data_IF_385883377026
#
_entry.id   IF_385883377026
#
_cell.length_a   1.000
_cell.length_b   1.000
_cell.length_c   1.000
_cell.angle_alpha   90.00
_cell.angle_beta   90.00
_cell.angle_gamma   90.00
#
_symmetry.space_group_name_H-M   'P 1'
#
loop_
_entity.id
_entity.type
_entity.pdbx_description
1 polymer ?
#
# COMPACT_ATOMS: atom_id res chain seq x y z
N UNK A 1 -3.32 -4.64 -15.95
CA UNK A 1 -3.16 -5.95 -15.54
C UNK A 1 -3.17 -7.01 -16.56
N UNK A 2 -2.65 -8.09 -16.44
CA UNK A 2 -2.75 -9.19 -17.73
C UNK A 2 -4.29 -9.64 -17.69
N UNK A 3 -4.33 -10.08 -19.04
CA UNK A 3 -6.14 -10.48 -19.83
C UNK A 3 -6.16 -11.63 -18.30
N UNK A 4 -5.75 -12.63 -18.25
CA UNK A 4 -6.11 -13.20 -17.53
C UNK A 4 -6.57 -13.28 -16.00
N UNK A 5 -6.50 -12.41 -15.44
CA UNK A 5 -6.30 -11.17 -13.90
C UNK A 5 -7.73 -10.67 -14.20
N UNK A 6 -7.64 -9.86 -15.52
CA UNK A 6 -9.27 -8.79 -15.73
C UNK A 6 -10.53 -9.47 -14.60
N UNK A 7 -11.29 -10.51 -15.17
CA UNK A 7 -12.11 -11.06 -14.33
C UNK A 7 -12.15 -10.74 -12.74
N UNK A 8 -11.29 -11.00 -12.22
CA UNK A 8 -10.62 -11.01 -10.69
C UNK A 8 -11.22 -9.73 -10.48
N UNK A 9 -10.16 -8.81 -11.02
CA UNK A 9 -9.58 -7.54 -10.40
C UNK A 9 -11.48 -6.97 -11.02
N UNK A 10 -12.45 -7.13 -12.39
CA UNK A 10 -13.02 -6.40 -11.96
C UNK A 10 -14.44 -7.19 -11.11
N UNK A 11 -14.37 -7.70 -11.03
CA UNK A 11 -14.69 -8.72 -9.32
C UNK A 11 -14.65 -7.51 -7.86
N UNK A 12 -13.62 -7.74 -7.88
CA UNK A 12 -12.63 -6.61 -7.12
C UNK A 12 -13.01 -5.09 -6.55
N UNK A 13 -13.02 -4.30 -8.05
CA UNK A 13 -13.26 -3.09 -7.88
C UNK A 13 -14.76 -2.97 -7.64
N UNK A 14 -15.78 -3.98 -7.71
CA UNK A 14 -17.30 -3.70 -7.47
C UNK A 14 -17.26 -3.79 -5.71
N UNK A 15 -16.51 -4.42 -5.32
CA UNK A 15 -16.57 -4.71 -3.65
C UNK A 15 -15.58 -3.81 -2.83
N UNK A 16 -14.79 -3.38 -3.61
CA UNK A 16 -13.78 -2.75 -3.27
C UNK A 16 -15.00 -1.05 -3.21
N UNK A 17 -15.17 -1.11 -4.19
CA UNK A 17 -15.74 0.60 -4.72
C UNK A 17 -16.78 0.28 -3.58
N UNK A 18 -17.90 -0.34 -3.25
CA UNK A 18 -18.52 -0.69 -2.24
C UNK A 18 -18.13 -0.27 -0.96
N UNK A 19 -16.68 -1.14 -0.65
CA UNK A 19 -16.32 -0.83 1.07
C UNK A 19 -15.98 0.82 0.48
N UNK A 20 -15.51 1.65 -0.63
CA UNK A 20 -15.59 2.87 0.18
C UNK A 20 -16.30 4.03 -0.23
N UNK A 21 -17.84 3.37 -0.90
CA UNK A 21 -18.94 4.10 -0.97
C UNK A 21 -19.55 4.13 0.25
N UNK A 22 -19.33 3.99 0.85
CA UNK A 22 -19.45 3.86 2.57
C UNK A 22 -18.77 4.18 3.84
N UNK A 23 -18.72 5.95 2.69
CA UNK A 23 -17.51 6.72 3.28
C UNK A 23 -18.65 7.96 4.24
N UNK A 24 -18.50 7.99 5.25
CA UNK A 24 -19.24 8.88 6.74
C UNK A 24 -18.14 9.58 7.64
N UNK A 25 -18.29 11.25 7.16
CA UNK A 25 -17.16 12.03 8.02
C UNK A 25 -18.42 13.06 8.83
N UNK A 26 -17.75 12.63 10.03
CA UNK A 26 -18.43 13.98 11.28
C UNK A 26 -17.62 14.37 12.00
N UNK A 27 -17.33 15.95 11.75
CA UNK A 27 -16.25 16.65 11.81
C UNK A 27 -16.21 17.31 13.15
N UNK A 28 -17.82 17.40 13.74
CA UNK A 28 -18.18 17.67 15.36
C UNK A 28 -17.61 16.45 16.08
N UNK A 29 -17.39 15.00 15.48
CA UNK A 29 -16.90 13.81 16.19
C UNK A 29 -15.38 13.39 15.96
N UNK A 30 -14.88 14.00 15.22
CA UNK A 30 -13.42 13.85 14.45
C UNK A 30 -13.61 12.54 13.79
N UNK A 31 -14.59 12.03 12.88
CA UNK A 31 -14.40 11.28 12.63
C UNK A 31 -14.58 10.71 10.72
N UNK A 32 -13.74 10.56 10.59
CA UNK A 32 -14.12 9.89 8.49
C UNK A 32 -14.07 7.92 8.79
N UNK A 33 -14.81 7.32 8.42
CA UNK A 33 -15.29 6.11 8.56
C UNK A 33 -15.70 5.73 6.67
N UNK A 34 -14.85 4.45 6.73
CA UNK A 34 -15.13 3.61 5.71
C UNK A 34 -15.63 2.04 5.91
N UNK A 35 -16.71 2.09 6.04
CA UNK A 35 -17.34 0.27 5.92
C UNK A 35 -17.27 0.16 7.73
N UNK A 36 -17.43 1.89 8.46
CA UNK A 36 -17.51 1.66 10.25
C UNK A 36 -16.35 1.59 10.58
N UNK A 37 -14.75 1.16 9.37
CA UNK A 37 -13.69 1.20 10.16
C UNK A 37 -13.45 2.89 10.22
N UNK A 38 -11.97 3.20 11.46
CA UNK A 38 -12.28 4.46 11.61
C UNK A 38 -10.69 4.99 10.63
N UNK A 39 -10.85 5.86 9.82
CA UNK A 39 -9.29 6.04 9.30
C UNK A 39 -9.26 7.89 9.49
N UNK A 40 -7.73 8.06 9.40
CA UNK A 40 -7.26 9.41 9.39
C UNK A 40 -6.90 9.83 7.63
N UNK A 41 -6.89 11.04 7.50
CA UNK A 41 -6.30 11.92 6.62
C UNK A 41 -4.88 12.26 7.30
N UNK A 42 -3.63 11.88 6.72
CA UNK A 42 -2.51 12.54 6.74
C UNK A 42 -2.10 12.78 5.12
N UNK A 43 -1.27 13.96 5.02
CA UNK A 43 -0.82 14.69 3.91
C UNK A 43 0.85 13.14 3.54
N UNK A 44 0.15 13.25 2.15
CA UNK A 44 1.29 12.14 1.49
C UNK A 44 2.48 12.81 2.02
N UNK A 45 3.15 13.65 1.43
CA UNK A 45 4.69 14.26 1.73
C UNK A 45 4.88 14.11 3.34
N UNK A 46 4.31 14.24 4.44
CA UNK A 46 4.57 14.11 5.75
C UNK A 46 4.60 12.53 5.88
N UNK A 47 4.25 11.57 5.38
CA UNK A 47 4.56 9.77 5.48
C UNK A 47 5.54 9.63 4.25
N UNK A 48 5.98 10.51 3.46
CA UNK A 48 7.51 10.74 2.46
C UNK A 48 8.57 11.73 2.22
N UNK A 49 8.87 12.26 2.04
CA UNK A 49 9.85 13.64 2.01
C UNK A 49 10.09 14.21 3.56
N UNK A 50 8.84 14.74 4.17
CA UNK A 50 9.00 15.27 5.16
C UNK A 50 9.58 14.44 6.02
N UNK A 51 9.24 12.89 6.69
CA UNK A 51 9.48 11.93 7.59
C UNK A 51 11.12 11.76 7.45
N UNK A 52 11.70 11.60 6.24
CA UNK A 52 13.17 11.69 5.95
C UNK A 52 14.11 13.12 6.36
N UNK A 53 13.23 13.80 6.44
CA UNK A 53 13.74 15.29 6.85
C UNK A 53 13.74 15.28 8.72
N UNK A 54 12.68 14.83 9.02
CA UNK A 54 12.48 14.74 10.33
C UNK A 54 13.66 13.41 10.69
N UNK A 55 13.51 12.23 10.61
CA UNK A 55 14.54 11.15 11.02
C UNK A 55 16.49 12.14 10.81
N UNK A 56 16.61 12.57 9.64
CA UNK A 56 18.10 13.39 9.31
C UNK A 56 18.34 14.11 10.66
N UNK A 57 17.02 14.97 11.01
CA UNK A 57 17.25 16.32 12.28
C UNK A 57 17.48 15.49 13.55
N UNK A 58 16.60 14.09 13.95
CA UNK A 58 17.32 13.63 15.10
C UNK A 58 18.41 12.79 14.97
N UNK A 59 18.73 12.18 14.00
CA UNK A 59 19.96 11.60 13.83
C UNK A 59 21.22 12.87 14.21
N UNK A 60 21.18 14.22 13.71
CA UNK A 60 21.85 15.34 13.50
C UNK A 60 22.81 14.81 12.48
N UNK A 61 22.23 14.15 10.98
CA UNK A 61 22.73 13.75 9.60
C UNK A 61 24.06 12.93 9.75
N UNK A 62 23.65 11.78 10.76
CA UNK A 62 24.26 10.22 10.80
C UNK A 62 24.09 9.52 9.70
N UNK A 63 24.89 9.20 8.80
CA UNK A 63 24.98 8.49 7.67
C UNK A 63 23.77 7.44 7.54
N UNK A 64 23.20 6.45 8.29
CA UNK A 64 22.37 5.68 8.42
C UNK A 64 20.75 6.23 8.44
N UNK A 65 20.58 7.19 8.83
CA UNK A 65 19.56 8.53 8.91
C UNK A 65 18.61 7.78 8.00
N UNK A 66 18.85 7.79 6.63
CA UNK A 66 17.81 7.37 6.14
C UNK A 66 17.36 6.00 5.70
N UNK A 67 18.34 5.22 6.25
CA UNK A 67 18.24 3.73 6.42
C UNK A 67 17.09 3.91 7.35
N UNK A 68 17.09 3.82 8.37
CA UNK A 68 16.59 4.25 9.34
C UNK A 68 15.35 4.93 9.18
N UNK A 69 14.94 5.58 8.74
CA UNK A 69 13.59 6.35 7.66
C UNK A 69 12.88 5.19 6.89
N UNK A 70 14.06 4.29 6.11
CA UNK A 70 13.55 3.41 5.10
C UNK A 70 12.72 2.45 6.03
N UNK A 71 13.77 1.70 6.56
CA UNK A 71 13.07 0.69 7.66
C UNK A 71 12.04 0.81 8.39
N UNK A 72 12.17 2.09 9.10
CA UNK A 72 10.99 2.54 9.86
C UNK A 72 9.54 2.86 9.09
N UNK A 73 9.24 3.17 7.79
CA UNK A 73 8.60 3.82 6.69
C UNK A 73 7.76 2.40 6.38
N UNK A 74 8.95 1.08 5.68
CA UNK A 74 8.88 -0.12 5.45
C UNK A 74 8.19 -0.88 5.95
N UNK A 75 8.23 -1.25 7.71
CA UNK A 75 7.93 -1.94 9.16
C UNK A 75 6.03 -1.05 8.98
N UNK A 76 6.10 -0.23 8.88
CA UNK A 76 4.78 0.62 9.29
C UNK A 76 3.90 0.26 8.27
N UNK A 77 4.02 0.43 6.93
CA UNK A 77 3.87 0.08 6.09
C UNK A 77 2.95 -1.10 5.69
N UNK A 78 4.16 -2.53 5.84
CA UNK A 78 3.66 -3.91 5.83
C UNK A 78 2.67 -4.11 7.13
N UNK A 79 3.12 -3.77 8.10
CA UNK A 79 2.10 -3.76 9.42
C UNK A 79 0.78 -3.35 8.60
N UNK A 80 0.17 -2.24 8.25
CA UNK A 80 -0.74 -1.77 8.18
C UNK A 80 -1.41 -2.52 6.59
N UNK A 81 -0.50 -2.56 5.34
CA UNK A 81 -0.85 -3.21 4.51
C UNK A 81 -1.64 -5.03 4.90
N UNK A 82 -0.75 -5.50 6.05
CA UNK A 82 -0.99 -6.62 6.68
C UNK A 82 -2.78 -6.85 7.31
N UNK A 83 -2.77 -5.78 8.12
CA UNK A 83 -3.82 -5.72 9.02
C UNK A 83 -4.91 -5.25 8.36
N UNK A 84 -4.83 -4.39 6.79
CA UNK A 84 -5.87 -3.74 5.76
C UNK A 84 -6.42 -5.02 5.09
N UNK A 85 -5.56 -6.11 4.90
CA UNK A 85 -5.71 -7.06 3.98
C UNK A 85 -6.91 -8.36 4.74
N UNK A 86 -6.60 -8.48 6.22
CA UNK A 86 -7.01 -9.24 6.83
C UNK A 86 -8.18 -8.43 7.30
N UNK A 87 -8.77 -7.42 7.51
CA UNK A 87 -9.98 -6.63 7.96
C UNK A 87 -10.84 -6.86 6.90
N UNK A 88 -9.96 -6.24 5.23
CA UNK A 88 -10.69 -6.29 4.78
C UNK A 88 -11.51 -7.60 4.09
N UNK A 89 -10.60 -8.60 4.22
CA UNK A 89 -11.37 -10.20 3.76
C UNK A 89 -12.19 -10.49 4.70
N UNK A 90 -12.44 -10.47 5.62
CA UNK A 90 -13.11 -10.43 6.90
C UNK A 90 -14.74 -9.68 6.59
N UNK A 91 -14.37 -8.48 6.45
CA UNK A 91 -15.49 -7.85 6.11
C UNK A 91 -15.98 -8.14 5.01
N UNK A 92 -15.48 -8.17 3.36
CA UNK A 92 -15.98 -8.43 2.40
C UNK A 92 -16.16 -10.18 2.51
N UNK A 93 -16.07 -11.10 3.13
CA UNK A 93 -16.24 -12.64 2.91
C UNK A 93 -15.28 -12.86 2.01
N UNK A 94 -13.89 -12.44 1.73
CA UNK A 94 -13.32 -12.85 0.96
C UNK A 94 -12.11 -13.92 1.31
N UNK A 95 -12.33 -14.99 1.01
CA UNK A 95 -12.03 -16.24 1.22
C UNK A 95 -10.97 -17.04 0.23
N UNK A 96 -10.72 -16.82 -0.98
CA UNK A 96 -9.91 -17.08 -2.10
C UNK A 96 -8.75 -16.32 -1.63
N UNK A 97 -7.54 -16.64 -1.93
CA UNK A 97 -6.30 -15.90 -1.92
C UNK A 97 -6.27 -15.36 -2.71
N UNK A 98 -5.78 -15.38 -4.16
CA UNK A 98 -6.17 -15.04 -5.31
C UNK A 98 -6.88 -13.19 -5.54
N UNK A 99 -8.50 -13.67 -5.07
CA UNK A 99 -9.16 -12.96 -5.38
C UNK A 99 -9.12 -11.77 -3.70
N UNK A 100 -8.51 -12.29 -2.69
CA UNK A 100 -7.85 -11.21 -1.94
C UNK A 100 -6.79 -10.55 -2.29
N UNK A 101 -6.10 -11.08 -2.99
CA UNK A 101 -4.54 -10.48 -3.55
C UNK A 101 -5.44 -9.23 -4.38
N UNK A 102 -6.54 -9.83 -5.36
CA UNK A 102 -7.06 -8.90 -6.59
C UNK A 102 -7.39 -7.54 -5.86
N UNK A 103 -7.85 -7.69 -4.75
CA UNK A 103 -8.66 -6.33 -3.88
C UNK A 103 -7.46 -5.65 -3.53
N UNK A 104 -6.28 -5.87 -3.27
CA UNK A 104 -5.05 -4.90 -2.84
C UNK A 104 -4.71 -3.81 -3.51
N UNK A 105 -4.37 -4.04 -5.04
CA UNK A 105 -4.37 -3.06 -6.38
C UNK A 105 -5.52 -1.95 -6.39
N UNK A 106 -6.45 -2.20 -6.12
CA UNK A 106 -7.65 -1.58 -6.32
C UNK A 106 -8.03 -0.67 -4.95
N UNK A 107 -8.14 -1.66 -3.55
CA UNK A 107 -7.77 -1.03 -2.33
C UNK A 107 -6.69 0.59 -2.48
N UNK A 108 -5.45 0.12 -2.86
CA UNK A 108 -4.14 0.58 -2.77
C UNK A 108 -4.36 2.43 -3.92
N UNK A 109 -5.29 1.71 -5.13
CA UNK A 109 -5.85 3.32 -5.52
C UNK A 109 -6.89 4.31 -4.78
N UNK A 110 -7.80 3.33 -4.43
CA UNK A 110 -8.74 4.28 -3.09
C UNK A 110 -8.43 4.72 -2.31
N UNK A 111 -7.14 3.88 -1.69
CA UNK A 111 -6.71 4.98 -0.36
C UNK A 111 -5.59 6.03 -0.86
N UNK A 112 -5.42 6.13 -2.07
CA UNK A 112 -4.77 7.24 -2.59
C UNK A 112 -2.97 6.55 -2.17
N UNK A 113 -2.56 5.30 -2.66
CA UNK A 113 -0.76 5.22 -2.46
C UNK A 113 -0.90 5.50 -3.82
N UNK A 114 -0.79 4.60 -4.75
CA UNK A 114 -0.50 4.66 -6.34
C UNK A 114 -1.72 4.02 -7.11
N UNK A 115 -1.38 3.90 -8.10
CA UNK A 115 -1.72 2.97 -8.91
C UNK A 115 -1.22 1.66 -8.90
N UNK A 116 -1.59 0.24 -9.34
CA UNK A 116 -0.63 -0.82 -9.48
C UNK A 116 -0.87 -1.08 -10.84
N UNK A 117 0.21 -1.55 -11.71
CA UNK A 117 0.15 -2.38 -13.01
C UNK A 117 0.70 -3.49 -12.97
N UNK A 118 0.05 -4.09 -13.33
CA UNK A 118 1.05 -6.01 -12.89
C UNK A 118 1.44 -6.47 -14.31
N UNK A 119 2.73 -6.65 -13.93
CA UNK A 119 3.67 -7.36 -15.32
C UNK A 119 2.64 -8.98 -16.24
N UNK A 120 3.10 -8.90 -17.19
CA UNK A 120 2.02 -10.67 -17.73
C UNK A 120 3.25 -11.79 -16.69
N UNK A 121 4.10 -11.28 -16.55
CA UNK A 121 5.40 -12.12 -16.16
C UNK A 121 5.32 -12.53 -14.52
N UNK A 122 3.71 -12.20 -13.78
CA UNK A 122 3.62 -12.95 -12.32
C UNK A 122 3.00 -13.70 -12.34
N UNK A 123 3.46 -14.66 -11.19
CA UNK A 123 3.06 -15.82 -10.71
C UNK A 123 2.48 -15.85 -9.15
N UNK A 124 0.93 -15.35 -9.13
CA UNK A 124 0.97 -15.60 -7.77
C UNK A 124 0.43 -16.53 -7.19
N UNK A 125 0.84 -17.38 -6.48
CA UNK A 125 1.04 -18.72 -6.35
C UNK A 125 1.09 -18.61 -4.47
N UNK A 126 0.26 -19.61 -4.08
CA UNK A 126 0.54 -19.54 -2.60
C UNK A 126 1.88 -20.44 -2.26
N UNK A 127 2.62 -20.48 -2.39
CA UNK A 127 4.08 -21.52 -2.18
C UNK A 127 5.45 -20.85 -2.78
N UNK A 128 6.29 -21.38 -2.67
CA UNK A 128 7.93 -20.89 -2.69
C UNK A 128 7.94 -20.36 -4.58
N UNK A 129 7.02 -20.25 -5.34
CA UNK A 129 7.17 -20.09 -6.55
C UNK A 129 6.34 -18.88 -7.07
N UNK A 130 5.77 -17.70 -5.96
CA UNK A 130 5.57 -16.72 -5.61
C UNK A 130 5.65 -15.92 -6.51
N UNK A 131 5.99 -14.97 -7.00
CA UNK A 131 6.67 -13.33 -7.69
C UNK A 131 5.28 -12.75 -8.14
N UNK A 132 5.19 -11.22 -7.97
CA UNK A 132 4.44 -10.57 -8.35
C UNK A 132 5.51 -9.43 -8.94
N UNK A 133 5.59 -8.84 -10.29
CA UNK A 133 6.10 -7.69 -10.39
C UNK A 133 5.25 -6.80 -11.10
N UNK A 134 5.61 -5.17 -10.61
CA UNK A 134 4.30 -4.46 -11.10
C UNK A 134 5.05 -2.95 -11.23
N UNK A 135 4.17 -1.62 -11.51
CA UNK A 135 4.95 -0.79 -11.18
C UNK A 135 4.04 0.21 -10.52
N UNK A 136 4.25 1.56 -9.84
CA UNK A 136 3.24 2.29 -9.16
C UNK A 136 3.23 3.17 -9.69
N UNK A 137 2.54 3.42 -10.88
CA UNK A 137 2.40 4.69 -11.78
C UNK A 137 1.34 5.74 -10.30
N UNK A 138 1.66 7.16 -10.37
CA UNK A 138 1.18 8.12 -9.47
C UNK A 138 1.45 7.34 -8.07
N UNK A 139 2.44 6.98 -7.66
CA UNK A 139 3.24 7.24 -6.47
C UNK A 139 2.96 8.35 -5.68
N UNK A 140 2.17 8.71 -4.40
CA UNK A 140 2.16 9.48 -3.40
C UNK A 140 3.51 9.94 -2.94
N UNK A 141 4.62 8.94 -2.74
CA UNK A 141 6.21 9.28 -2.34
C UNK A 141 6.85 9.84 -3.24
N UNK A 142 6.27 9.21 -4.89
CA UNK A 142 7.31 9.66 -5.64
C UNK A 142 7.19 11.08 -6.04
N UNK A 143 5.32 11.35 -6.09
CA UNK A 143 5.09 12.53 -6.37
C UNK A 143 5.53 13.55 -5.19
N UNK A 144 5.41 13.42 -4.47
CA UNK A 144 6.18 14.28 -3.24
C UNK A 144 7.53 14.47 -3.59
N UNK A 145 8.56 13.78 -3.93
CA UNK A 145 9.66 14.04 -3.73
C UNK A 145 9.99 15.11 -5.30
N UNK A 146 9.24 14.50 -6.02
CA UNK A 146 9.31 15.61 -7.69
C UNK A 146 8.84 17.29 -7.19
N UNK A 147 7.50 16.78 -6.70
CA UNK A 147 7.73 18.41 -6.27
C UNK A 147 8.08 19.10 -5.30
N UNK A 148 8.98 18.57 -4.35
CA UNK A 148 9.69 19.39 -3.64
C UNK A 148 10.88 19.74 -4.75
N UNK A 149 11.18 19.27 -5.55
CA UNK A 149 12.17 19.32 -6.55
C UNK A 149 13.27 18.73 -6.45
N UNK A 150 13.34 17.35 -5.35
CA UNK A 150 14.57 16.86 -4.77
C UNK A 150 15.08 15.47 -5.07
N UNK A 151 16.05 14.92 -5.29
CA UNK A 151 16.55 13.86 -6.06
C UNK A 151 16.89 12.64 -4.74
N UNK A 152 16.69 11.94 -5.08
CA UNK A 152 17.08 10.61 -4.00
C UNK A 152 18.26 9.53 -4.77
N UNK A 153 19.24 8.89 -4.08
CA UNK A 153 20.27 8.05 -4.62
C UNK A 153 19.63 6.62 -4.69
N UNK A 154 18.56 6.64 -3.84
CA UNK A 154 18.22 5.38 -3.76
C UNK A 154 16.40 5.46 -4.25
N UNK A 155 15.61 4.12 -4.55
CA UNK A 155 14.49 4.67 -4.55
C UNK A 155 13.65 4.82 -3.46
N UNK A 156 12.63 5.43 -3.66
CA UNK A 156 12.00 6.42 -2.84
C UNK A 156 10.29 6.00 -2.35
N UNK A 157 9.71 5.12 -2.90
CA UNK A 157 8.25 4.33 -3.02
C UNK A 157 8.52 3.19 -1.59
N UNK A 158 9.07 3.40 -0.59
CA UNK A 158 9.57 2.44 0.56
C UNK A 158 8.00 2.10 1.28
N UNK A 159 6.77 3.16 1.21
CA UNK A 159 5.65 2.90 2.17
C UNK A 159 4.72 1.96 0.96
N UNK A 160 4.93 2.22 -0.30
CA UNK A 160 4.32 1.50 -1.50
C UNK A 160 5.03 -0.18 -1.49
N UNK A 161 6.03 -0.25 -1.13
CA UNK A 161 6.70 -1.17 -0.98
C UNK A 161 6.14 -2.03 0.17
N UNK A 162 6.72 -1.66 1.28
CA UNK A 162 5.90 -2.10 2.51
C UNK A 162 4.35 -2.59 2.64
N UNK A 163 3.40 -1.66 1.86
CA UNK A 163 1.88 -1.94 1.99
C UNK A 163 1.29 -3.01 0.96
N UNK A 164 2.27 -3.31 0.24
CA UNK A 164 2.37 -4.54 -0.86
C UNK A 164 2.72 -6.07 -0.55
N UNK A 165 3.94 -5.33 0.10
CA UNK A 165 4.19 -6.59 0.81
C UNK A 165 3.54 -7.02 2.20
N UNK A 166 2.93 -6.16 2.86
CA UNK A 166 2.42 -6.92 3.61
C UNK A 166 0.67 -7.07 3.48
N UNK A 167 0.33 -6.53 2.36
CA UNK A 167 -1.08 -7.20 2.02
C UNK A 167 -1.48 -8.72 1.02
N UNK A 168 0.18 -8.67 0.57
CA UNK A 168 0.35 -10.12 -0.51
C UNK A 168 0.49 -11.26 0.98
N UNK A 169 0.78 -10.84 2.17
CA UNK A 169 1.25 -11.67 2.82
C UNK A 169 -0.31 -12.04 3.64
N UNK A 170 -1.17 -11.08 4.02
CA UNK A 170 -2.44 -11.22 4.48
C UNK A 170 -3.02 -11.78 3.44
N UNK A 171 -3.23 -11.82 2.17
CA UNK A 171 -3.88 -12.57 1.14
C UNK A 171 -3.60 -14.11 0.96
N UNK A 172 -2.20 -14.38 1.42
CA UNK A 172 -1.84 -15.93 0.89
C UNK A 172 -1.41 -16.53 2.35
N UNK A 173 -0.96 -15.63 3.50
CA UNK A 173 -1.49 -16.23 4.73
C UNK A 173 0.26 -16.86 4.83
N UNK A 174 1.26 -16.53 3.91
CA UNK A 174 2.56 -16.80 3.88
C UNK A 174 3.33 -15.72 3.78
N UNK A 175 4.52 -15.55 4.56
CA UNK A 175 5.88 -14.42 4.67
C UNK A 175 6.15 -14.01 3.38
N UNK A 176 5.76 -13.00 2.75
CA UNK A 176 6.06 -12.01 1.27
C UNK A 176 6.52 -10.95 1.43
N UNK A 177 7.99 -10.08 0.36
CA UNK A 177 8.19 -9.40 0.72
C UNK A 177 8.29 -8.70 -0.55
N UNK A 178 8.27 -7.48 -0.98
CA UNK A 178 8.99 -6.57 -1.57
C UNK A 178 9.56 -5.96 -1.18
N UNK A 179 10.54 -5.80 -2.51
CA UNK A 179 11.42 -4.33 -3.14
C UNK A 179 10.92 -3.24 -4.02
N UNK A 180 11.40 -2.10 -4.05
CA UNK A 180 11.57 -1.77 -5.34
C UNK A 180 13.02 -1.25 -6.00
#
# INVERSE_FOLDING_TARGET
>A
VPPELEPLFRRAEEYVRAYFASHRADPSKGTVEYHGERYIHVRAASLSIEFFDLVRRVYRGHRDADDVARSLLFDVAHAIGLADARDFRRQMGVTEPLEALSAGPVHFAFAGWALVDLSPDCNPAPNDEYLLLYDHPNSFEADAWIKAGRRSTAPVCVMNAGYSSGWSEGSFGIPLVSQE
#
